data_IF_997973672168
#
_entry.id   IF_997973672168
#
_cell.length_a   1.000
_cell.length_b   1.000
_cell.length_c   1.000
_cell.angle_alpha   90.00
_cell.angle_beta   90.00
_cell.angle_gamma   90.00
#
_symmetry.space_group_name_H-M   'P 1'
#
loop_
_entity.id
_entity.type
_entity.pdbx_description
1 polymer ?
#
# COMPACT_ATOMS: atom_id res chain seq x y z
N UNK A 1 33.46 7.91 -36.86
CA UNK A 1 33.55 7.68 -35.49
C UNK A 1 32.21 7.80 -34.53
N UNK A 2 31.35 8.70 -35.45
CA UNK A 2 29.77 9.03 -34.40
C UNK A 2 29.04 7.90 -34.62
N UNK A 3 28.88 6.70 -35.69
CA UNK A 3 28.06 5.52 -35.60
C UNK A 3 28.24 4.28 -34.42
N UNK A 4 29.62 4.43 -33.97
CA UNK A 4 29.40 3.34 -32.97
C UNK A 4 29.61 3.46 -31.57
N UNK A 5 29.24 5.20 -31.10
CA UNK A 5 28.97 5.27 -30.21
C UNK A 5 27.20 5.50 -29.46
N UNK A 6 26.01 5.68 -30.77
CA UNK A 6 24.87 5.42 -30.86
C UNK A 6 24.34 4.08 -30.65
N UNK A 7 25.50 3.47 -31.46
CA UNK A 7 25.13 1.69 -31.27
C UNK A 7 25.43 1.18 -29.45
N UNK A 8 26.29 1.66 -28.49
CA UNK A 8 26.37 1.18 -27.72
C UNK A 8 25.11 1.61 -26.43
N UNK A 9 24.57 3.20 -26.41
CA UNK A 9 23.83 3.68 -25.92
C UNK A 9 22.32 2.87 -26.14
N UNK A 10 22.50 2.30 -27.38
CA UNK A 10 20.96 1.72 -27.63
C UNK A 10 21.43 -0.04 -27.42
N UNK A 11 22.50 -0.85 -27.08
CA UNK A 11 22.04 -2.18 -26.65
C UNK A 11 22.90 -2.05 -25.11
N UNK A 12 22.68 -1.21 -24.31
CA UNK A 12 22.92 -0.69 -22.72
C UNK A 12 21.17 -0.59 -22.56
N UNK A 13 20.38 0.79 -23.55
CA UNK A 13 19.10 0.57 -23.39
C UNK A 13 18.12 -0.39 -23.26
N UNK A 14 18.67 -1.57 -24.54
CA UNK A 14 17.95 -2.56 -24.95
C UNK A 14 18.42 -3.67 -23.89
N UNK A 15 19.19 -3.83 -23.09
CA UNK A 15 19.72 -4.50 -22.10
C UNK A 15 18.66 -4.56 -20.95
N UNK A 16 18.67 -3.31 -20.47
CA UNK A 16 17.79 -2.51 -19.00
C UNK A 16 16.54 -2.96 -19.55
N UNK A 17 15.79 -2.51 -20.79
CA UNK A 17 14.70 -2.38 -20.88
C UNK A 17 14.14 -4.15 -20.86
N UNK A 18 14.88 -4.86 -21.58
CA UNK A 18 14.75 -6.52 -21.77
C UNK A 18 14.96 -6.78 -20.03
N UNK A 19 15.76 -6.94 -19.35
CA UNK A 19 15.90 -6.63 -17.76
C UNK A 19 14.92 -6.60 -16.50
N UNK A 20 14.26 -5.32 -16.97
CA UNK A 20 13.16 -4.94 -16.51
C UNK A 20 11.83 -5.80 -17.25
N UNK A 21 11.80 -6.37 -18.23
CA UNK A 21 10.62 -7.30 -18.47
C UNK A 21 11.02 -8.13 -17.85
N UNK A 22 11.82 -8.66 -17.83
CA UNK A 22 12.12 -10.56 -17.16
C UNK A 22 12.00 -10.26 -15.34
N UNK A 23 11.84 -9.14 -14.71
CA UNK A 23 11.45 -8.79 -13.54
C UNK A 23 10.09 -8.29 -13.38
N UNK A 24 9.70 -7.97 -14.27
CA UNK A 24 8.14 -7.46 -14.15
C UNK A 24 7.52 -8.92 -14.27
N UNK A 25 7.64 -9.74 -15.24
CA UNK A 25 7.37 -10.68 -15.74
C UNK A 25 7.36 -12.22 -14.60
N UNK A 26 8.46 -12.02 -13.94
CA UNK A 26 8.87 -12.98 -12.28
C UNK A 26 8.16 -12.62 -11.43
N UNK A 27 7.81 -10.96 -11.07
CA UNK A 27 6.88 -10.50 -10.18
C UNK A 27 5.46 -11.02 -10.51
N UNK A 28 5.05 -10.82 -11.74
CA UNK A 28 3.35 -11.15 -12.06
C UNK A 28 3.53 -13.24 -12.01
N UNK A 29 4.24 -13.50 -12.42
CA UNK A 29 4.20 -15.60 -12.21
C UNK A 29 4.27 -15.52 -10.96
N UNK A 30 4.92 -14.80 -9.70
CA UNK A 30 5.28 -15.72 -8.46
C UNK A 30 4.09 -14.39 -7.68
N UNK A 31 3.50 -13.39 -8.00
CA UNK A 31 2.06 -12.91 -7.35
C UNK A 31 0.94 -13.28 -7.73
N UNK A 32 0.74 -13.62 -9.18
CA UNK A 32 -0.30 -14.67 -9.52
C UNK A 32 -0.41 -15.79 -9.34
N UNK A 33 0.72 -16.43 -8.84
CA UNK A 33 0.64 -17.74 -8.25
C UNK A 33 0.05 -17.65 -6.37
N UNK A 34 0.42 -16.63 -5.97
CA UNK A 34 0.19 -15.85 -4.56
C UNK A 34 -1.30 -15.71 -4.70
N UNK A 35 -1.65 -15.22 -5.38
CA UNK A 35 -3.45 -14.65 -5.85
C UNK A 35 -4.49 -15.38 -6.02
N UNK A 36 -3.84 -16.72 -5.72
CA UNK A 36 -4.70 -17.48 -6.09
C UNK A 36 -6.76 -17.71 -5.74
N UNK A 37 -7.32 -18.35 -5.86
CA UNK A 37 -8.52 -18.20 -5.31
C UNK A 37 -8.58 -17.98 -3.26
N UNK A 38 -7.93 -18.56 -2.94
CA UNK A 38 -8.25 -18.64 -1.48
C UNK A 38 -7.64 -17.26 -1.21
N UNK A 39 -6.46 -16.08 -1.80
CA UNK A 39 -5.96 -15.26 -1.24
C UNK A 39 -7.30 -14.39 -1.71
N UNK A 40 -7.70 -14.11 -3.27
CA UNK A 40 -8.39 -12.93 -3.79
C UNK A 40 -9.76 -13.32 -2.71
N UNK A 41 -10.14 -14.73 -2.40
CA UNK A 41 -11.10 -14.58 -1.61
C UNK A 41 -11.10 -14.07 -0.19
N UNK A 42 -10.46 -14.18 0.77
CA UNK A 42 -10.17 -13.60 1.58
C UNK A 42 -10.20 -11.75 1.48
N UNK A 43 -8.88 -11.39 0.71
CA UNK A 43 -8.97 -10.37 0.30
C UNK A 43 -10.70 -9.70 -0.18
N UNK A 44 -11.24 -10.57 -0.77
CA UNK A 44 -12.97 -9.88 -1.08
C UNK A 44 -13.88 -9.65 0.14
N UNK A 45 -13.51 -10.74 1.22
CA UNK A 45 -14.23 -11.11 2.18
C UNK A 45 -13.98 -9.99 3.26
N UNK A 46 -12.77 -9.73 3.10
CA UNK A 46 -12.03 -8.71 4.25
C UNK A 46 -12.69 -6.67 4.23
N UNK A 47 -12.83 -6.49 2.71
CA UNK A 47 -12.65 -5.46 2.25
C UNK A 47 -14.29 -5.22 1.03
N UNK A 48 -15.21 -6.41 0.73
CA UNK A 48 -16.14 -6.10 0.85
C UNK A 48 -17.20 -5.25 1.64
N UNK A 49 -17.57 -4.15 0.81
CA UNK A 49 -17.98 -3.15 0.95
C UNK A 49 -19.54 -3.46 1.63
N UNK A 50 -19.90 -2.78 2.78
CA UNK A 50 -21.10 -2.61 3.21
C UNK A 50 -21.91 -1.71 2.23
N UNK A 51 -21.85 -1.27 0.87
CA UNK A 51 -21.98 0.00 0.26
C UNK A 51 -23.18 -0.36 -0.53
N UNK A 52 -24.47 -0.32 -0.20
CA UNK A 52 -25.43 -1.04 -0.77
C UNK A 52 -25.62 0.83 -1.61
N UNK A 53 -25.33 0.89 -2.86
CA UNK A 53 -25.38 1.95 -3.94
C UNK A 53 -26.70 1.42 -4.38
N UNK A 54 -27.09 2.86 -4.27
CA UNK A 54 -28.51 3.15 -4.87
C UNK A 54 -28.71 2.81 -6.49
N UNK A 55 -29.56 1.57 -6.82
CA UNK A 55 -29.52 1.47 -8.36
C UNK A 55 -30.81 2.16 -9.25
N UNK A 56 -31.89 1.98 -8.35
CA UNK A 56 -33.15 2.39 -9.28
C UNK A 56 -34.30 2.53 -7.98
N UNK A 57 -35.35 3.39 -8.17
CA UNK A 57 -36.66 3.14 -7.66
C UNK A 57 -37.72 2.40 -8.51
N UNK A 58 -38.48 1.29 -7.73
CA UNK A 58 -39.07 0.53 -8.94
C UNK A 58 -40.54 0.82 -8.03
N UNK A 59 -41.51 0.15 -8.27
CA UNK A 59 -43.16 0.18 -8.10
C UNK A 59 -42.64 -0.79 -6.78
N UNK A 60 -43.72 -0.45 -5.49
CA UNK A 60 -43.10 -2.13 -4.00
C UNK A 60 -44.01 -3.17 -4.93
N UNK A 61 -43.57 -4.21 -4.39
CA UNK A 61 -43.69 -5.16 -4.62
C UNK A 61 -43.92 -5.89 -3.40
N UNK A 62 -44.96 -7.19 -3.01
CA UNK A 62 -45.04 -7.74 -2.12
C UNK A 62 -44.20 -8.70 -1.57
N UNK A 63 -43.56 -7.82 -0.81
CA UNK A 63 -42.70 -8.86 0.42
C UNK A 63 -41.44 -7.84 0.04
N UNK A 64 -41.28 -6.73 -0.51
CA UNK A 64 -40.32 -5.57 -0.08
C UNK A 64 -40.51 -5.27 1.50
N UNK A 65 -38.97 -4.72 1.93
CA UNK A 65 -39.03 -3.99 3.02
C UNK A 65 -39.38 -2.63 3.13
N UNK A 66 -40.33 -2.14 3.92
CA UNK A 66 -41.32 -1.20 3.92
C UNK A 66 -40.47 -0.34 4.54
N UNK A 67 -39.23 -0.12 4.84
CA UNK A 67 -38.38 0.98 5.11
C UNK A 67 -37.32 1.39 3.99
N UNK A 68 -37.19 0.79 2.93
CA UNK A 68 -36.65 0.93 1.94
C UNK A 68 -37.58 1.79 0.77
N UNK A 69 -39.14 2.15 1.08
CA UNK A 69 -39.76 3.22 0.34
C UNK A 69 -39.32 4.68 0.20
N UNK A 70 -39.14 5.01 -1.13
CA UNK A 70 -39.39 6.18 -1.25
C UNK A 70 -40.04 7.19 -1.07
N UNK A 71 -40.65 7.81 0.06
CA UNK A 71 -41.83 8.28 0.10
C UNK A 71 -41.65 9.77 -0.57
N UNK A 72 -40.39 10.40 -1.11
CA UNK A 72 -40.64 11.64 -2.05
C UNK A 72 -41.25 10.97 -3.48
N UNK A 73 -40.99 9.97 -3.82
CA UNK A 73 -41.42 9.55 -4.77
C UNK A 73 -42.81 9.06 -5.01
N UNK A 74 -42.94 8.57 -3.76
CA UNK A 74 -44.22 7.34 -3.49
C UNK A 74 -45.44 8.85 -3.17
N UNK A 75 -45.25 9.91 -3.15
CA UNK A 75 -46.32 11.11 -3.08
C UNK A 75 -46.24 11.83 -4.22
N UNK A 76 -45.13 11.57 -5.11
CA UNK A 76 -45.76 12.25 -6.83
C UNK A 76 -46.16 11.47 -7.41
N UNK A 77 -46.07 9.95 -7.52
CA UNK A 77 -46.82 8.84 -8.45
C UNK A 77 -47.89 8.60 -7.63
N UNK A 78 -48.74 8.90 -6.75
CA UNK A 78 -49.73 8.38 -5.81
C UNK A 78 -49.94 6.78 -5.61
N UNK A 79 -48.67 5.88 -6.04
CA UNK A 79 -48.42 4.23 -5.49
C UNK A 79 -46.94 4.50 -4.51
N UNK A 80 -46.87 3.27 -3.88
CA UNK A 80 -45.87 3.28 -3.11
C UNK A 80 -44.86 2.60 -4.10
N UNK A 81 -43.11 3.45 -4.01
CA UNK A 81 -42.06 3.01 -4.55
C UNK A 81 -41.14 3.06 -3.45
N UNK A 82 -39.96 2.04 -3.98
CA UNK A 82 -38.90 1.07 -3.35
C UNK A 82 -37.64 1.39 -3.83
N UNK A 83 -37.13 1.78 -2.85
CA UNK A 83 -35.40 2.48 -3.50
C UNK A 83 -34.52 0.52 -3.46
N UNK A 84 -34.18 0.25 -4.68
CA UNK A 84 -33.55 -0.89 -4.84
C UNK A 84 -32.11 -0.62 -4.84
N UNK A 85 -31.33 -0.95 -4.13
CA UNK A 85 -30.06 -1.16 -3.45
C UNK A 85 -29.43 -2.05 -4.41
N UNK A 86 -28.03 -1.83 -4.74
CA UNK A 86 -27.52 -2.63 -5.77
C UNK A 86 -25.98 -2.99 -4.82
N UNK A 87 -25.67 -3.93 -4.28
CA UNK A 87 -24.32 -4.10 -4.03
C UNK A 87 -22.97 -3.71 -4.64
N UNK A 88 -22.38 -2.80 -4.84
CA UNK A 88 -21.46 -2.16 -5.40
C UNK A 88 -20.32 -3.48 -4.90
N UNK A 89 -20.27 -3.90 -6.18
CA UNK A 89 -19.37 -5.09 -6.11
C UNK A 89 -17.81 -4.54 -6.99
N UNK A 90 -17.87 -3.28 -7.40
CA UNK A 90 -16.37 -2.58 -7.31
C UNK A 90 -15.83 -2.00 -5.98
N UNK A 91 -14.68 -2.59 -5.56
CA UNK A 91 -14.02 -1.70 -5.12
C UNK A 91 -12.79 -0.52 -5.77
N UNK A 92 -12.33 0.54 -5.30
CA UNK A 92 -11.37 1.15 -5.40
C UNK A 92 -10.06 0.74 -4.65
N UNK A 93 -9.11 0.66 -4.88
CA UNK A 93 -8.01 0.19 -3.98
C UNK A 93 -7.16 1.26 -4.81
N UNK A 94 -6.36 1.99 -3.73
CA UNK A 94 -5.25 2.84 -3.58
C UNK A 94 -4.25 1.94 -2.51
N UNK A 95 -2.98 2.12 -3.68
CA UNK A 95 -1.47 1.97 -3.09
C UNK A 95 -0.60 3.17 -2.81
N UNK A 96 -0.91 3.33 -1.68
CA UNK A 96 0.29 4.05 -1.24
C UNK A 96 1.63 3.44 -0.87
N UNK A 97 2.41 4.45 -2.16
CA UNK A 97 3.78 3.20 -2.04
C UNK A 97 4.77 4.27 -1.20
N UNK A 98 5.79 4.41 -0.21
CA UNK A 98 6.49 4.96 -0.14
C UNK A 98 8.02 4.71 -0.51
N UNK A 99 8.35 5.56 -1.25
CA UNK A 99 9.89 5.41 -2.27
C UNK A 99 10.60 5.74 -2.20
N UNK A 100 10.97 6.99 -0.13
CA UNK A 100 12.03 7.22 0.19
C UNK A 100 13.12 6.63 0.49
N UNK A 101 13.90 7.17 0.71
CA UNK A 101 16.09 6.42 0.72
C UNK A 101 15.79 5.46 2.00
N UNK A 102 14.77 5.31 2.40
CA UNK A 102 14.88 4.80 3.67
C UNK A 102 14.34 2.60 3.32
N UNK A 103 13.21 3.33 2.45
CA UNK A 103 12.86 2.02 1.57
C UNK A 103 14.15 0.80 0.83
N UNK A 104 15.38 1.79 0.69
CA UNK A 104 16.50 1.27 -0.46
C UNK A 104 17.30 0.02 1.04
N UNK A 105 17.04 0.20 2.15
CA UNK A 105 17.80 -1.11 2.56
C UNK A 105 17.12 -2.22 3.26
N UNK A 106 18.40 -3.41 3.53
CA UNK A 106 17.74 -4.93 3.53
C UNK A 106 19.33 -5.21 3.76
N UNK A 107 19.29 -6.05 4.94
CA UNK A 107 19.97 -7.15 5.32
C UNK A 107 20.15 -8.64 4.80
N UNK A 108 18.87 -8.85 4.24
CA UNK A 108 18.49 -10.41 4.25
C UNK A 108 17.98 -10.40 2.92
N UNK A 109 17.35 -10.97 2.15
CA UNK A 109 16.71 -11.68 0.84
C UNK A 109 16.84 -10.78 -0.17
N UNK A 110 16.32 -9.28 0.38
CA UNK A 110 15.40 -8.56 -0.66
C UNK A 110 15.40 -7.43 0.28
N UNK A 111 15.70 -6.04 0.28
CA UNK A 111 15.49 -4.70 0.26
C UNK A 111 13.52 -4.65 0.53
N UNK A 112 13.62 -3.14 1.56
CA UNK A 112 11.92 -2.71 2.12
C UNK A 112 11.27 -3.01 0.63
N UNK A 113 11.99 -1.89 -0.08
CA UNK A 113 11.50 -1.60 -1.63
C UNK A 113 10.99 -3.20 -2.52
N UNK A 114 12.08 -4.13 -2.34
CA UNK A 114 11.42 -4.72 -2.92
C UNK A 114 10.36 -5.63 -2.54
N UNK A 115 10.30 -5.92 -1.30
CA UNK A 115 9.12 -6.62 -0.67
C UNK A 115 7.86 -5.50 -0.97
N UNK A 116 7.67 -4.29 -0.25
CA UNK A 116 6.61 -3.49 -0.66
C UNK A 116 6.46 -3.63 -2.54
N UNK A 117 7.07 -3.39 -3.29
CA UNK A 117 6.82 -3.97 -4.54
C UNK A 117 5.86 -5.52 -4.91
N UNK A 118 6.64 -6.49 -3.84
CA UNK A 118 5.88 -7.77 -4.30
C UNK A 118 4.69 -7.25 -3.42
N UNK A 119 4.31 -6.70 -2.56
CA UNK A 119 3.17 -6.66 -1.48
C UNK A 119 2.06 -5.82 -2.40
N UNK A 120 2.18 -4.57 -3.06
CA UNK A 120 1.87 -4.19 -3.79
C UNK A 120 1.38 -4.73 -5.28
N UNK A 121 2.42 -5.23 -6.32
CA UNK A 121 1.55 -6.06 -6.95
C UNK A 121 0.56 -7.66 -6.37
N UNK A 122 0.95 -8.49 -5.37
CA UNK A 122 0.15 -9.16 -4.84
C UNK A 122 -1.25 -8.44 -4.74
N UNK A 123 -1.32 -7.81 -4.05
CA UNK A 123 -2.72 -6.75 -4.01
C UNK A 123 -3.36 -6.07 -5.45
N UNK A 124 -2.32 -5.28 -6.02
CA UNK A 124 -2.80 -5.44 -7.30
C UNK A 124 -3.37 -6.43 -8.27
N UNK A 125 -2.99 -7.69 -8.13
CA UNK A 125 -3.24 -8.61 -9.21
C UNK A 125 -4.55 -9.28 -8.33
N UNK A 126 -4.93 -9.14 -7.16
CA UNK A 126 -5.88 -9.64 -6.49
C UNK A 126 -7.37 -8.61 -6.76
N UNK A 127 -7.03 -7.39 -6.88
CA UNK A 127 -7.96 -6.37 -7.40
C UNK A 127 -8.32 -6.70 -8.52
N UNK A 128 -7.80 -7.28 -9.59
CA UNK A 128 -7.91 -7.65 -11.24
C UNK A 128 -8.86 -8.77 -10.82
N UNK A 129 -8.46 -10.18 -10.06
CA UNK A 129 -9.18 -10.72 -9.95
C UNK A 129 -11.04 -10.81 -9.79
N UNK A 130 -10.73 -10.00 -8.35
CA UNK A 130 -12.16 -9.30 -7.97
C UNK A 130 -13.01 -8.38 -8.96
N UNK A 131 -12.15 -7.77 -10.04
CA UNK A 131 -12.92 -6.75 -10.93
C UNK A 131 -12.75 -5.59 -10.47
N UNK A 132 -11.98 -5.19 -9.43
CA UNK A 132 -11.56 -3.95 -8.63
C UNK A 132 -10.66 -2.85 -9.53
N UNK A 133 -11.22 -1.49 -9.32
CA UNK A 133 -10.59 -0.50 -9.78
C UNK A 133 -8.99 -0.19 -8.84
N UNK A 134 -7.69 -0.09 -9.39
CA UNK A 134 -6.28 0.14 -8.72
C UNK A 134 -5.67 1.44 -9.07
N UNK A 135 -5.22 2.38 -8.33
CA UNK A 135 -4.04 3.38 -8.32
C UNK A 135 -3.46 3.47 -7.21
N UNK A 136 -2.07 4.03 -7.45
CA UNK A 136 -1.10 3.99 -7.21
C UNK A 136 -0.56 5.71 -6.53
N UNK A 137 -0.21 5.85 -5.16
CA UNK A 137 0.45 7.02 -5.00
C UNK A 137 2.03 6.73 -4.87
N UNK A 138 2.96 7.61 -5.10
CA UNK A 138 4.30 7.27 -4.67
C UNK A 138 4.81 8.38 -4.34
N UNK A 139 5.25 8.38 -3.01
CA UNK A 139 5.31 9.27 -1.97
C UNK A 139 6.97 9.26 -1.26
N UNK A 140 7.17 10.61 -1.21
CA UNK A 140 8.23 10.45 -0.16
C UNK A 140 8.02 11.84 0.76
N UNK A 141 8.47 13.14 1.10
CA UNK A 141 8.39 13.88 1.85
C UNK A 141 7.08 14.91 1.43
N UNK A 142 7.06 14.65 -0.12
CA UNK A 142 5.77 15.23 -1.00
C UNK A 142 5.39 13.95 -2.03
N UNK A 143 4.36 14.14 -3.05
CA UNK A 143 4.21 12.81 -3.73
C UNK A 143 4.69 13.05 -4.92
N UNK A 144 5.21 12.39 -4.92
CA UNK A 144 6.47 12.20 -6.47
C UNK A 144 5.77 11.75 -7.64
N UNK A 145 4.51 10.72 -7.54
CA UNK A 145 3.57 10.25 -8.82
C UNK A 145 2.46 9.84 -8.37
N UNK A 146 1.25 10.44 -8.92
CA UNK A 146 -0.34 9.78 -9.11
C UNK A 146 -0.69 9.07 -10.21
N UNK A 147 -0.79 7.66 -9.82
CA UNK A 147 -1.47 6.92 -11.08
C UNK A 147 -2.92 6.40 -10.83
N UNK A 148 -3.83 7.06 -11.35
CA UNK A 148 -5.07 7.02 -11.07
C UNK A 148 -5.79 5.92 -11.31
N UNK A 149 -6.72 5.46 -10.48
CA UNK A 149 -7.41 4.08 -10.27
C UNK A 149 -8.28 3.49 -11.68
N UNK A 150 -7.58 2.47 -12.26
CA UNK A 150 -7.80 1.85 -13.63
C UNK A 150 -8.21 0.49 -13.57
N UNK A 151 -9.22 -0.39 -14.21
CA UNK A 151 -8.94 -1.59 -14.40
C UNK A 151 -7.85 -2.48 -15.44
N UNK A 152 -8.12 -3.33 -15.23
CA UNK A 152 -7.21 -4.23 -16.37
C UNK A 152 -5.88 -4.74 -15.94
N UNK A 153 -5.31 -5.68 -16.81
CA UNK A 153 -3.73 -6.58 -16.50
C UNK A 153 -3.02 -5.37 -16.81
N UNK A 154 -3.14 -4.66 -18.08
CA UNK A 154 -2.11 -3.42 -18.59
C UNK A 154 -1.67 -2.32 -18.04
N UNK A 155 -2.98 -1.92 -16.76
CA UNK A 155 -2.78 -0.85 -16.46
C UNK A 155 -1.66 -1.65 -14.88
N UNK A 156 -1.98 -2.88 -14.66
CA UNK A 156 -1.24 -2.95 -13.28
C UNK A 156 0.28 -3.81 -13.59
N UNK A 157 0.36 -3.71 -15.17
CA UNK A 157 1.66 -4.49 -15.47
C UNK A 157 2.53 -2.61 -15.78
N UNK A 158 2.14 -1.95 -15.78
CA UNK A 158 2.46 -0.44 -16.06
C UNK A 158 2.98 -0.03 -14.26
N UNK A 159 2.04 -0.37 -13.40
CA UNK A 159 2.16 -0.41 -12.02
C UNK A 159 3.58 -0.73 -11.75
N UNK A 160 3.59 -2.20 -11.69
CA UNK A 160 4.54 -2.98 -11.27
C UNK A 160 5.63 -2.41 -11.89
N UNK A 161 5.93 -1.93 -13.29
CA UNK A 161 7.02 -1.13 -14.34
C UNK A 161 7.55 0.10 -13.45
N UNK A 162 6.30 0.71 -13.06
CA UNK A 162 6.85 2.10 -12.50
C UNK A 162 7.28 1.55 -10.58
N UNK A 163 6.45 1.16 -10.19
CA UNK A 163 7.48 0.68 -8.86
C UNK A 163 8.87 0.28 -8.76
N UNK A 164 8.93 -0.62 -10.09
CA UNK A 164 10.19 -1.03 -10.58
C UNK A 164 11.27 -0.06 -10.76
N UNK A 165 11.25 0.77 -11.22
CA UNK A 165 12.48 1.71 -12.04
C UNK A 165 11.86 3.38 -11.10
N UNK A 166 11.30 3.38 -10.17
CA UNK A 166 10.53 4.66 -9.75
C UNK A 166 12.17 5.40 -8.77
N UNK A 167 12.25 6.14 -9.46
CA UNK A 167 13.93 6.79 -8.92
C UNK A 167 13.19 8.22 -8.32
N UNK A 168 13.17 8.44 -7.06
CA UNK A 168 12.29 9.61 -6.20
C UNK A 168 13.36 10.73 -6.47
N UNK A 169 12.60 11.92 -6.50
CA UNK A 169 13.69 13.21 -6.12
C UNK A 169 14.27 13.76 -4.96
N UNK A 170 13.44 13.16 -3.82
CA UNK A 170 13.41 13.15 -2.51
C UNK A 170 14.09 11.94 -1.89
N UNK A 171 14.97 11.68 -1.00
CA UNK A 171 15.20 10.49 0.05
C UNK A 171 14.20 10.63 1.45
N UNK A 172 13.37 12.38 1.94
CA UNK A 172 12.84 12.29 3.15
C UNK A 172 11.39 11.69 2.93
N UNK A 173 10.79 11.63 4.25
CA UNK A 173 9.47 10.66 4.32
C UNK A 173 8.35 12.10 4.94
N UNK A 174 6.82 12.09 4.49
CA UNK A 174 6.18 12.70 4.76
C UNK A 174 4.73 11.95 4.89
N UNK A 175 4.28 10.98 5.66
CA UNK A 175 3.26 10.08 5.55
C UNK A 175 1.99 11.46 5.42
N UNK A 176 2.03 12.40 6.50
CA UNK A 176 0.86 13.03 6.62
C UNK A 176 0.51 14.01 5.31
N UNK A 177 1.61 14.48 4.77
CA UNK A 177 1.04 15.02 3.45
C UNK A 177 0.56 14.26 2.33
N UNK A 178 1.47 12.95 1.96
CA UNK A 178 0.50 12.15 1.04
C UNK A 178 -0.39 11.34 1.54
N UNK A 179 -1.01 11.11 2.86
CA UNK A 179 -2.27 11.12 3.28
C UNK A 179 -3.00 12.33 3.21
N UNK A 180 -3.43 13.32 3.14
CA UNK A 180 -3.66 14.34 2.74
C UNK A 180 -3.85 14.61 1.40
N UNK A 181 -3.13 14.54 0.80
CA UNK A 181 -3.33 14.26 -0.71
C UNK A 181 -4.19 13.35 -1.05
N UNK A 182 -4.08 12.06 -0.96
CA UNK A 182 -4.70 11.03 -1.41
C UNK A 182 -6.43 11.30 -0.92
N UNK A 183 -7.03 12.09 0.45
CA UNK A 183 -7.81 12.21 0.79
C UNK A 183 -8.59 13.41 -0.11
N UNK A 184 -7.65 14.46 -0.58
CA UNK A 184 -8.61 15.44 -0.86
C UNK A 184 -8.62 14.98 -2.77
N UNK A 185 -7.47 14.21 -3.57
CA UNK A 185 -7.08 13.39 -4.72
C UNK A 185 -9.04 12.69 -4.96
N UNK A 186 -9.09 11.70 -4.23
CA UNK A 186 -9.97 11.12 -4.48
C UNK A 186 -11.25 11.16 -3.38
N UNK A 187 -12.08 11.70 -3.83
CA UNK A 187 -13.94 11.59 -3.06
C UNK A 187 -14.75 10.68 -3.04
N UNK A 188 -14.00 9.88 -3.67
CA UNK A 188 -15.23 8.28 -3.83
C UNK A 188 -14.49 7.55 -2.92
N UNK A 189 -15.52 6.68 -1.65
CA UNK A 189 -14.71 6.16 -0.74
C UNK A 189 -13.99 4.47 -1.59
N UNK A 190 -12.50 4.47 -0.87
CA UNK A 190 -11.86 3.57 -1.53
C UNK A 190 -11.11 3.00 -0.38
N UNK A 191 -10.54 1.54 -0.48
CA UNK A 191 -9.65 1.29 0.13
C UNK A 191 -8.59 1.40 0.19
N UNK A 192 -7.69 1.78 0.97
CA UNK A 192 -5.84 2.41 0.88
C UNK A 192 -5.06 1.27 1.74
N UNK A 193 -4.07 0.93 0.91
CA UNK A 193 -3.19 0.02 1.77
C UNK A 193 -1.75 1.73 1.34
N UNK A 194 -1.31 1.42 3.03
CA UNK A 194 0.56 2.48 3.04
C UNK A 194 1.34 1.17 3.59
N UNK A 195 2.11 1.53 2.19
CA UNK A 195 3.36 0.54 2.12
C UNK A 195 4.59 1.85 2.75
N UNK A 196 4.66 1.64 4.23
CA UNK A 196 5.91 2.19 4.21
C UNK A 196 6.35 1.62 5.24
N UNK A 197 8.27 1.75 5.96
CA UNK A 197 8.11 1.80 7.19
C UNK A 197 8.35 2.56 8.56
N UNK A 198 7.04 3.53 7.99
CA UNK A 198 6.59 4.73 9.03
C UNK A 198 7.43 5.31 10.19
N UNK A 199 8.78 5.54 9.65
CA UNK A 199 9.70 6.13 10.24
C UNK A 199 9.23 7.58 9.41
N UNK A 200 8.17 8.34 10.57
CA UNK A 200 8.45 10.10 10.11
C UNK A 200 8.68 10.56 11.22
N UNK A 201 9.05 12.25 11.26
CA UNK A 201 9.58 12.93 12.23
C UNK A 201 8.14 13.53 13.02
N UNK A 202 7.36 13.89 11.72
CA UNK A 202 6.25 14.81 12.04
C UNK A 202 4.72 13.37 12.76
N UNK A 203 4.13 13.83 13.82
CA UNK A 203 2.86 13.53 13.77
C UNK A 203 1.71 13.20 12.82
N UNK A 204 1.42 12.35 12.26
CA UNK A 204 0.49 12.19 11.05
C UNK A 204 -0.66 11.30 11.65
N UNK A 205 -1.24 11.28 13.25
CA UNK A 205 -2.53 10.91 14.11
C UNK A 205 -3.65 11.15 13.27
N UNK A 206 -3.29 12.74 13.32
CA UNK A 206 -4.74 13.45 12.67
C UNK A 206 -5.35 13.37 10.73
N UNK A 207 -3.82 13.34 10.44
CA UNK A 207 -4.40 13.04 8.71
C UNK A 207 -5.17 11.24 8.91
N UNK A 208 -4.56 10.87 9.35
CA UNK A 208 -4.78 9.34 9.04
C UNK A 208 -6.54 9.30 9.74
N UNK A 209 -6.63 10.04 10.53
CA UNK A 209 -8.08 10.00 11.56
C UNK A 209 -8.99 10.30 10.67
N UNK A 210 -8.83 11.29 9.75
CA UNK A 210 -9.42 11.98 8.62
C UNK A 210 -9.80 11.03 7.50
N UNK A 211 -8.24 10.59 7.11
CA UNK A 211 -8.48 9.67 5.90
C UNK A 211 -9.06 8.55 5.94
N UNK A 212 -9.43 7.85 7.58
CA UNK A 212 -10.25 6.58 8.33
C UNK A 212 -11.53 6.71 7.93
N UNK A 213 -11.78 8.07 8.41
CA UNK A 213 -13.37 8.37 8.05
C UNK A 213 -13.39 8.40 6.94
N UNK A 214 -13.07 8.90 5.77
CA UNK A 214 -13.51 8.68 4.40
C UNK A 214 -13.46 7.64 3.44
N UNK A 215 -12.23 6.89 4.05
CA UNK A 215 -11.63 5.69 3.30
C UNK A 215 -11.56 4.79 4.24
N UNK A 216 -11.45 3.37 3.38
CA UNK A 216 -10.51 2.12 4.59
C UNK A 216 -9.70 2.13 4.23
N UNK A 217 -8.78 2.64 5.80
CA UNK A 217 -7.15 2.58 5.73
C UNK A 217 -6.44 1.39 5.79
N UNK A 218 -5.77 0.82 5.73
CA UNK A 218 -4.86 0.00 6.36
C UNK A 218 -3.01 -0.07 6.29
N UNK A 219 -2.60 0.25 7.24
CA UNK A 219 -0.98 0.47 7.12
C UNK A 219 -0.48 -1.05 7.25
N UNK A 220 0.54 -1.18 6.02
CA UNK A 220 1.25 -2.22 6.18
C UNK A 220 2.93 -1.65 6.60
N UNK A 221 3.42 -2.30 7.69
CA UNK A 221 4.66 -2.32 7.65
C UNK A 221 6.09 -2.50 7.43
N UNK A 222 6.44 -2.28 6.85
CA UNK A 222 7.77 -2.90 5.84
C UNK A 222 9.01 -3.30 7.09
N UNK A 223 9.77 -3.47 7.90
CA UNK A 223 10.92 -3.81 8.14
C UNK A 223 12.22 -4.56 8.00
N UNK A 224 12.67 -4.28 8.15
CA UNK A 224 14.39 -5.44 8.32
C UNK A 224 14.62 -5.40 9.78
N UNK A 225 14.79 -6.88 10.06
CA UNK A 225 14.91 -7.32 11.23
C UNK A 225 16.78 -6.85 11.76
N UNK A 226 17.34 -6.21 11.61
CA UNK A 226 18.72 -5.06 11.69
C UNK A 226 17.98 -4.02 11.99
N UNK A 227 16.96 -3.43 11.90
CA UNK A 227 16.82 -1.59 12.73
C UNK A 227 16.10 -2.02 13.96
N UNK A 228 15.45 -3.47 14.03
CA UNK A 228 15.11 -4.18 15.09
C UNK A 228 15.98 -4.59 16.59
N UNK A 229 17.48 -5.35 15.68
CA UNK A 229 18.10 -5.96 16.44
C UNK A 229 19.70 -5.75 15.92
N UNK A 230 20.30 -4.92 16.91
CA UNK A 230 21.96 -4.60 15.80
C UNK A 230 23.03 -5.83 16.16
N UNK A 231 23.37 -6.30 15.21
CA UNK A 231 24.17 -8.03 14.85
C UNK A 231 25.48 -7.58 16.09
N UNK A 232 25.99 -8.73 16.89
CA UNK A 232 27.25 -8.32 17.40
C UNK A 232 28.45 -8.50 16.40
N UNK A 233 29.23 -7.26 15.42
CA UNK A 233 29.55 -7.59 14.41
C UNK A 233 31.16 -6.68 14.82
N UNK A 234 31.16 -5.81 15.82
CA UNK A 234 32.29 -4.70 15.95
C UNK A 234 31.66 -3.10 15.53
N UNK A 235 32.93 -2.68 14.83
CA UNK A 235 32.14 -1.13 14.21
C UNK A 235 31.90 -1.93 12.98
N UNK A 236 30.87 -0.49 12.78
CA UNK A 236 29.87 -0.51 11.46
C UNK A 236 29.68 0.94 11.00
N UNK A 237 29.94 1.27 9.99
CA UNK A 237 29.37 2.29 9.53
C UNK A 237 28.23 2.13 9.32
N UNK A 238 27.77 3.12 9.28
CA UNK A 238 26.13 3.54 9.09
C UNK A 238 25.67 4.66 8.55
N UNK A 239 24.84 4.44 7.90
CA UNK A 239 24.59 5.64 6.52
C UNK A 239 23.02 6.04 6.83
N UNK A 240 22.53 7.39 7.26
CA UNK A 240 21.11 8.04 7.31
C UNK A 240 20.99 7.73 6.35
N UNK A 241 19.60 7.27 5.76
CA UNK A 241 19.30 7.10 4.40
C UNK A 241 18.33 8.46 3.41
N UNK A 242 17.94 9.55 4.88
CA UNK A 242 17.63 10.67 4.42
C UNK A 242 18.71 11.79 4.46
N UNK A 243 19.50 11.86 5.25
CA UNK A 243 20.46 13.00 5.36
C UNK A 243 22.02 12.27 4.91
N UNK A 244 22.31 11.14 4.55
CA UNK A 244 23.32 11.09 4.10
C UNK A 244 24.69 10.96 4.69
N UNK A 245 24.16 11.78 6.26
CA UNK A 245 25.20 11.09 7.28
C UNK A 245 25.49 10.11 7.78
N UNK A 246 26.94 10.23 7.59
CA UNK A 246 27.83 8.53 7.85
C UNK A 246 28.29 8.91 9.55
N UNK A 247 28.01 7.77 10.08
CA UNK A 247 28.56 7.26 11.79
C UNK A 247 28.98 6.10 12.18
N UNK A 248 30.30 5.73 12.70
CA UNK A 248 30.49 5.07 13.17
C UNK A 248 29.88 4.25 14.66
N UNK A 249 29.44 2.80 14.49
CA UNK A 249 28.57 2.41 15.80
C UNK A 249 29.48 1.26 15.90
N UNK A 250 29.80 1.11 17.83
CA UNK A 250 30.57 -0.30 18.34
C UNK A 250 29.56 -1.04 18.50
N UNK A 251 28.57 -1.85 17.54
CA UNK A 251 27.68 -3.16 17.62
C UNK A 251 28.77 -4.28 18.87
N UNK A 252 29.86 -4.33 18.97
CA UNK A 252 30.12 -5.37 20.42
C UNK A 252 30.27 -4.36 21.86
N UNK A 253 29.64 -3.68 21.12
CA UNK A 253 29.07 -2.78 23.01
C UNK A 253 27.67 -3.35 23.25
N UNK A 254 27.47 -3.73 24.64
CA UNK A 254 26.19 -4.04 24.79
C UNK A 254 25.66 -3.18 25.19
N UNK A 255 25.82 -2.56 25.35
CA UNK A 255 24.83 -0.86 25.72
C UNK A 255 24.18 -0.59 24.62
N UNK A 256 25.19 -0.42 23.61
CA UNK A 256 25.43 0.34 22.77
C UNK A 256 23.82 -0.56 21.51
N UNK A 257 23.99 -2.14 21.77
CA UNK A 257 22.58 -2.26 21.26
C UNK A 257 21.69 -2.86 22.24
N UNK A 258 21.51 -2.47 23.00
CA UNK A 258 20.45 -2.59 24.16
C UNK A 258 19.86 -0.75 23.76
N UNK A 259 20.82 0.33 23.99
CA UNK A 259 19.75 1.67 23.63
C UNK A 259 19.50 1.83 22.21
N UNK A 260 20.21 0.77 21.59
CA UNK A 260 18.77 1.06 19.81
C UNK A 260 18.10 -0.22 20.23
N UNK A 261 17.66 -1.16 20.73
CA UNK A 261 16.51 -1.89 20.99
C UNK A 261 15.68 -1.26 21.68
N UNK A 262 15.96 -0.65 22.67
CA UNK A 262 15.43 0.22 23.28
C UNK A 262 14.27 1.43 22.51
N UNK A 263 15.71 1.96 21.61
CA UNK A 263 14.92 2.49 20.78
C UNK A 263 13.70 2.35 19.32
N UNK A 264 14.19 1.45 19.54
CA UNK A 264 12.92 0.50 18.44
C UNK A 264 11.71 0.30 18.96
N UNK A 265 11.87 -0.47 20.17
CA UNK A 265 10.82 -0.56 21.14
C UNK A 265 9.74 0.61 21.45
N UNK A 266 10.48 1.90 21.68
CA UNK A 266 10.03 2.92 21.42
C UNK A 266 8.89 3.63 20.60
N UNK A 267 9.44 3.58 19.52
CA UNK A 267 9.12 3.90 18.07
C UNK A 267 8.00 2.73 17.81
N UNK A 268 8.27 1.33 18.01
CA UNK A 268 6.71 0.50 17.77
C UNK A 268 5.77 0.99 18.79
N UNK A 269 5.82 1.27 20.04
CA UNK A 269 5.03 1.93 20.61
C UNK A 269 4.35 2.87 20.43
N UNK A 270 4.94 4.09 19.92
CA UNK A 270 4.02 5.50 19.09
C UNK A 270 3.84 4.92 18.10
N UNK A 271 4.03 4.35 16.79
CA UNK A 271 3.31 3.87 15.81
C UNK A 271 1.84 3.04 16.25
N UNK A 272 2.14 2.09 16.83
CA UNK A 272 0.98 1.55 17.72
C UNK A 272 -0.38 2.45 18.23
N UNK A 273 0.47 3.28 18.93
CA UNK A 273 -0.28 4.27 19.44
C UNK A 273 -1.40 5.53 18.43
N UNK A 274 -0.36 5.64 17.44
CA UNK A 274 -1.33 6.71 16.58
C UNK A 274 -2.44 5.42 15.32
N UNK A 275 -1.83 4.36 15.65
CA UNK A 275 -2.61 3.51 14.50
C UNK A 275 -4.13 3.28 15.69
N UNK A 276 -3.96 3.02 16.58
CA UNK A 276 -4.68 3.35 17.76
C UNK A 276 -5.92 4.23 17.95
N UNK A 277 -5.23 5.28 17.90
CA UNK A 277 -6.15 6.57 18.10
C UNK A 277 -6.75 6.71 16.77
N UNK A 278 -6.18 6.52 15.63
CA UNK A 278 -6.79 6.51 14.14
C UNK A 278 -7.39 5.63 13.95
N UNK A 279 -8.02 4.59 14.41
CA UNK A 279 -8.90 3.05 14.33
C UNK A 279 -8.27 2.87 12.72
N UNK A 280 -6.94 2.72 12.87
CA UNK A 280 -6.56 2.09 11.12
C UNK A 280 -6.00 1.06 11.72
N UNK A 281 -6.23 0.03 10.92
CA UNK A 281 -5.86 -1.74 10.86
C UNK A 281 -4.43 -1.53 10.11
N UNK A 282 -3.55 -2.79 10.76
CA UNK A 282 -2.13 -2.51 10.73
C UNK A 282 -1.77 -4.06 10.79
N UNK A 283 -0.50 -4.07 9.98
CA UNK A 283 0.37 -4.92 10.26
C UNK A 283 1.74 -5.04 9.92
N UNK A 284 2.35 -5.67 10.55
CA UNK A 284 4.36 -5.31 10.74
C UNK A 284 4.97 -6.45 10.06
N UNK A 285 5.30 -6.18 8.43
CA UNK A 285 5.54 -7.34 7.60
C UNK A 285 7.38 -7.15 7.72
N UNK A 286 8.10 -8.02 7.73
CA UNK A 286 9.44 -8.10 7.90
C UNK A 286 10.18 -8.68 6.65
N UNK A 287 11.45 -7.98 6.14
CA UNK A 287 12.23 -8.37 5.12
C UNK A 287 12.57 -9.73 4.50
N UNK A 288 12.77 -10.87 6.05
CA UNK A 288 12.64 -12.08 5.66
C UNK A 288 11.53 -13.11 6.38
N UNK A 289 10.22 -13.01 6.43
CA UNK A 289 8.80 -13.31 6.49
C UNK A 289 8.13 -13.47 5.21
N UNK A 290 7.66 -14.39 5.43
CA UNK A 290 6.10 -15.15 4.19
C UNK A 290 5.51 -13.43 4.34
N UNK A 291 5.04 -12.47 3.54
CA UNK A 291 4.09 -11.71 3.75
C UNK A 291 2.75 -12.10 3.10
N UNK A 292 2.65 -13.02 2.62
CA UNK A 292 1.41 -13.47 2.00
C UNK A 292 0.96 -14.04 3.34
N UNK A 293 1.28 -14.71 4.51
CA UNK A 293 0.71 -15.25 5.55
C UNK A 293 0.46 -13.98 6.50
N UNK A 294 1.28 -12.84 6.43
CA UNK A 294 1.37 -11.69 7.63
C UNK A 294 -0.30 -10.98 6.91
N UNK A 295 -0.47 -10.96 5.40
CA UNK A 295 -1.91 -10.50 4.94
C UNK A 295 -2.92 -11.23 4.84
N UNK A 296 -2.73 -12.93 4.73
CA UNK A 296 -4.03 -13.64 5.23
C UNK A 296 -5.01 -13.35 6.37
N UNK A 297 -3.89 -13.40 7.04
CA UNK A 297 -3.61 -12.92 9.14
C UNK A 297 -4.67 -11.51 8.72
N UNK A 298 -4.19 -10.39 8.61
CA UNK A 298 -5.15 -9.32 8.78
C UNK A 298 -6.63 -9.45 7.99
N UNK A 299 -6.49 -10.10 6.79
CA UNK A 299 -7.85 -9.97 6.26
C UNK A 299 -8.75 -10.71 7.07
N UNK A 300 -8.21 -12.12 7.36
CA UNK A 300 -9.19 -13.15 8.28
C UNK A 300 -9.63 -12.34 9.34
N UNK A 301 -8.56 -11.31 10.29
CA UNK A 301 -9.47 -10.29 11.56
C UNK A 301 -10.48 -9.26 10.76
N UNK A 302 -10.44 -8.79 9.71
CA UNK A 302 -11.18 -8.11 9.15
C UNK A 302 -12.90 -8.74 8.57
N UNK A 303 -12.18 -10.16 8.38
CA UNK A 303 -13.55 -10.99 7.61
C UNK A 303 -14.67 -11.09 9.10
#
# INVERSE_FOLDING_TARGET
RLKFLNLGVLLVADMETADLISQVRRIEIKTRGLSNNIFAGEYHSAFKGRGMAFSEVREYQYGDDVRDIDWNVTARFGKPYVKVFEEERELTVILMVDVSGSLDFGTSKQTKRQLATEIAATLAFSAIQNNDKIGVIFFTDRVEKFIPPKKGRKHILYIIRELLNFDPVSSKTNIGAAVEFMTNAIKKRCTVFILSDFFDKDDFTSQLTIANRRHDVVALQIYDQRLAELPNIGIIKVCDAETGSETYIDTSSRQTRRAHHEWWVRNQMLLRNIFTKSNVDNISIRTDEDFVKALMMLFRRRA
#
